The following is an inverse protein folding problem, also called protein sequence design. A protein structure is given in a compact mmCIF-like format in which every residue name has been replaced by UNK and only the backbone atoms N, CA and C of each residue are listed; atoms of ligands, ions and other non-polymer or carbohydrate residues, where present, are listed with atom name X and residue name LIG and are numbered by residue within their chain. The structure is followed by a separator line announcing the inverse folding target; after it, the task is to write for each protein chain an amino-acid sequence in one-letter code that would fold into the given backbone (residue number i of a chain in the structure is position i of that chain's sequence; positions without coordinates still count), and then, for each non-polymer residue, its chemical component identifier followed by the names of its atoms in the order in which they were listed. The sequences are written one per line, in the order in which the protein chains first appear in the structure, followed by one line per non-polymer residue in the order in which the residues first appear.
data_IF_733637709850
#
_entry.id   IF_733637709850
#
_cell.length_a   1.000
_cell.length_b   1.000
_cell.length_c   1.000
_cell.angle_alpha   90.00
_cell.angle_beta   90.00
_cell.angle_gamma   90.00
#
_symmetry.space_group_name_H-M   'P 1'
#
loop_
_entity.id
_entity.type
_entity.pdbx_description
1 polymer ?
#
# COMPACT_ATOMS: atom_id res chain seq x y z
N UNK A 1 -10.99 3.08 -34.71
CA UNK A 1 -11.16 2.74 -33.32
C UNK A 1 -10.42 1.54 -32.87
N UNK A 2 -9.21 1.69 -31.78
CA UNK A 2 -8.53 0.68 -31.50
C UNK A 2 -9.36 -0.53 -30.80
N UNK A 3 -9.18 -1.59 -31.40
CA UNK A 3 -9.87 -2.47 -30.40
C UNK A 3 -9.32 -3.11 -28.86
N UNK A 4 -9.70 -3.55 -27.79
CA UNK A 4 -9.48 -3.44 -27.02
C UNK A 4 -7.89 -4.58 -26.50
N UNK A 5 -7.23 -5.12 -27.42
CA UNK A 5 -6.36 -5.82 -27.57
C UNK A 5 -5.33 -4.31 -27.65
N UNK A 6 -5.22 -3.49 -28.52
CA UNK A 6 -4.83 -2.49 -29.34
C UNK A 6 -5.04 -1.48 -28.35
N UNK A 7 -5.51 -1.46 -27.46
CA UNK A 7 -5.73 -0.13 -26.98
C UNK A 7 -4.70 -0.96 -25.25
N UNK A 8 -4.77 -1.98 -25.37
CA UNK A 8 -4.26 -2.56 -23.68
C UNK A 8 -2.47 -2.24 -24.01
N UNK A 9 -2.16 -2.76 -25.34
CA UNK A 9 -0.80 -2.72 -26.35
C UNK A 9 -0.49 -0.97 -26.18
N UNK A 10 -1.02 -0.62 -26.50
CA UNK A 10 -0.44 0.63 -26.69
C UNK A 10 -0.17 1.60 -24.95
N UNK A 11 -1.57 0.98 -24.45
CA UNK A 11 -1.05 1.63 -22.85
C UNK A 11 0.06 1.09 -22.21
N UNK A 12 0.21 -0.57 -22.52
CA UNK A 12 1.48 -1.11 -22.10
C UNK A 12 3.03 -0.83 -22.58
N UNK A 13 2.91 -0.40 -23.53
CA UNK A 13 4.36 -0.01 -24.68
C UNK A 13 4.13 1.54 -23.68
N UNK A 14 3.41 2.27 -23.21
CA UNK A 14 3.97 3.75 -22.66
C UNK A 14 3.75 3.45 -21.14
N UNK A 15 3.38 2.39 -20.43
CA UNK A 15 4.36 2.33 -19.52
C UNK A 15 5.30 1.57 -19.21
N UNK A 16 6.07 0.64 -20.47
CA UNK A 16 7.48 0.30 -20.74
C UNK A 16 7.98 0.81 -20.80
N UNK A 17 7.70 2.13 -21.31
CA UNK A 17 8.94 3.36 -22.16
C UNK A 17 8.83 4.27 -20.94
N UNK A 18 7.80 4.46 -19.95
CA UNK A 18 7.87 5.19 -18.54
C UNK A 18 8.82 4.79 -18.02
N UNK A 19 8.85 3.13 -17.60
CA UNK A 19 9.58 2.43 -17.08
C UNK A 19 11.04 2.45 -17.25
N UNK A 20 11.55 2.76 -18.29
CA UNK A 20 12.88 2.82 -19.01
C UNK A 20 13.80 3.96 -18.31
N UNK A 21 12.71 5.12 -17.88
CA UNK A 21 13.56 6.19 -17.06
C UNK A 21 13.98 6.18 -15.95
N UNK A 22 15.42 6.83 -15.74
CA UNK A 22 16.04 6.72 -14.28
C UNK A 22 15.71 8.05 -13.26
N UNK A 23 14.99 8.59 -14.37
CA UNK A 23 14.31 9.93 -13.50
C UNK A 23 13.79 11.16 -14.80
N UNK A 24 13.42 12.01 -13.87
CA UNK A 24 13.18 13.09 -14.91
C UNK A 24 12.70 14.42 -14.30
N UNK A 25 12.72 15.77 -15.00
CA UNK A 25 11.93 17.02 -14.53
C UNK A 25 11.32 17.31 -15.32
N UNK A 26 10.09 18.27 -15.00
CA UNK A 26 8.87 18.81 -16.12
C UNK A 26 8.30 19.97 -15.18
N UNK A 27 8.09 20.83 -15.97
CA UNK A 27 6.93 21.76 -15.48
C UNK A 27 5.51 22.13 -16.11
N UNK A 28 4.98 22.00 -15.96
CA UNK A 28 3.43 22.05 -16.89
C UNK A 28 2.94 23.52 -16.25
N UNK A 29 2.63 24.51 -17.06
CA UNK A 29 1.31 25.28 -16.90
C UNK A 29 -0.08 24.57 -17.04
N UNK A 30 -0.49 25.17 -16.33
CA UNK A 30 -2.25 25.00 -16.11
C UNK A 30 -3.47 26.42 -16.57
N UNK A 31 -4.21 26.71 -17.25
CA UNK A 31 -5.00 27.40 -17.97
C UNK A 31 -5.78 26.97 -17.72
N UNK A 32 -7.13 28.19 -17.63
CA UNK A 32 -8.69 27.89 -17.94
C UNK A 32 -8.87 29.13 -18.58
N UNK A 33 -10.28 28.79 -18.95
CA UNK A 33 -10.63 29.56 -19.54
C UNK A 33 -12.04 30.54 -18.99
N UNK A 34 -12.15 30.40 -17.35
CA UNK A 34 -12.34 31.35 -16.50
C UNK A 34 -11.19 32.63 -16.53
N UNK A 35 -9.65 32.57 -16.54
CA UNK A 35 -8.21 33.35 -16.14
C UNK A 35 -7.49 32.88 -15.02
N UNK A 36 -8.35 31.48 -14.59
CA UNK A 36 -6.95 30.61 -13.31
C UNK A 36 -5.91 30.48 -14.43
N UNK A 37 -4.48 30.50 -13.61
CA UNK A 37 -3.50 29.93 -14.34
C UNK A 37 -3.14 29.36 -13.01
N UNK A 38 -2.08 28.35 -13.17
CA UNK A 38 -0.87 27.48 -12.40
C UNK A 38 0.54 27.05 -13.27
N UNK A 39 1.45 26.91 -11.92
CA UNK A 39 2.70 25.69 -12.45
C UNK A 39 2.61 25.07 -11.39
N UNK A 40 3.10 23.72 -12.41
CA UNK A 40 3.62 22.54 -11.36
C UNK A 40 4.32 22.36 -11.69
N UNK A 41 6.01 21.80 -11.17
CA UNK A 41 7.23 21.71 -11.04
C UNK A 41 7.09 20.08 -10.77
N UNK A 42 7.69 19.46 -11.57
CA UNK A 42 8.02 17.54 -11.12
C UNK A 42 8.95 17.32 -11.55
N UNK A 43 9.73 16.88 -10.30
CA UNK A 43 11.14 15.89 -10.33
C UNK A 43 11.46 14.59 -9.59
N UNK A 44 11.91 14.12 -10.16
CA UNK A 44 12.11 12.35 -9.65
C UNK A 44 13.23 11.93 -10.13
N UNK A 45 13.94 10.93 -9.06
CA UNK A 45 15.02 10.21 -9.59
C UNK A 45 14.72 9.03 -9.10
N UNK A 46 14.33 7.89 -9.99
CA UNK A 46 14.18 6.67 -9.27
C UNK A 46 14.95 6.07 -8.70
N UNK A 47 16.18 6.00 -9.08
CA UNK A 47 17.28 5.23 -8.02
C UNK A 47 17.03 5.90 -7.04
N UNK A 48 17.31 7.28 -6.57
CA UNK A 48 17.70 7.35 -5.14
C UNK A 48 16.65 7.34 -4.57
N UNK A 49 15.66 7.57 -4.99
CA UNK A 49 14.30 8.02 -4.28
C UNK A 49 13.75 8.95 -3.92
N UNK A 50 14.15 9.99 -4.36
CA UNK A 50 14.46 11.81 -4.46
C UNK A 50 13.44 11.98 -5.50
N UNK A 51 12.34 12.64 -4.93
CA UNK A 51 11.58 13.42 -5.75
C UNK A 51 10.39 14.49 -5.49
N UNK A 52 10.46 15.40 -5.79
CA UNK A 52 9.66 15.89 -5.52
C UNK A 52 7.79 16.92 -6.85
N UNK A 53 7.40 17.35 -6.42
CA UNK A 53 5.93 17.99 -7.02
C UNK A 53 5.76 19.60 -5.93
N UNK A 54 5.88 20.85 -6.85
CA UNK A 54 5.99 21.87 -6.16
C UNK A 54 4.36 22.57 -7.14
N UNK A 55 3.64 22.87 -7.01
CA UNK A 55 2.80 23.55 -7.22
C UNK A 55 2.55 24.52 -6.94
N UNK A 56 1.81 25.96 -8.02
CA UNK A 56 1.44 27.24 -7.18
C UNK A 56 0.14 27.72 -8.29
N UNK A 57 -0.81 27.78 -7.90
CA UNK A 57 -2.14 28.13 -8.47
C UNK A 57 -2.80 29.56 -8.06
N UNK A 58 -2.93 30.63 -8.92
CA UNK A 58 -3.61 31.97 -9.10
C UNK A 58 -5.34 31.73 -9.72
N UNK A 59 -5.51 32.53 -9.23
CA UNK A 59 -7.16 32.97 -9.31
C UNK A 59 -6.35 34.13 -10.66
N UNK A 60 -8.04 33.68 -11.69
CA UNK A 60 -8.30 35.03 -12.75
C UNK A 60 -7.40 36.51 -12.43
N UNK A 61 -7.69 36.62 -11.07
CA UNK A 61 -6.23 38.28 -10.86
C UNK A 61 -4.97 38.07 -10.46
N UNK A 62 -4.80 36.45 -11.19
CA UNK A 62 -3.06 36.62 -10.85
C UNK A 62 -3.00 36.35 -9.14
N UNK A 63 -4.03 36.44 -8.33
CA UNK A 63 -3.51 36.49 -6.92
C UNK A 63 -3.27 35.04 -6.87
N UNK A 64 -2.34 34.23 -5.69
CA UNK A 64 -1.98 33.14 -5.31
C UNK A 64 -3.00 32.43 -4.51
N UNK A 65 -3.90 31.75 -4.72
CA UNK A 65 -4.76 30.75 -3.97
C UNK A 65 -4.30 29.52 -3.19
N UNK A 66 -3.51 28.71 -3.75
CA UNK A 66 -2.85 27.91 -3.04
C UNK A 66 -1.17 27.46 -3.58
N UNK A 67 -0.21 26.95 -2.63
CA UNK A 67 1.01 26.58 -2.86
C UNK A 67 1.06 25.33 -1.95
N UNK A 68 1.64 24.39 -3.10
CA UNK A 68 2.03 23.29 -2.14
C UNK A 68 3.02 22.75 -2.52
N UNK A 69 4.36 21.61 -1.95
CA UNK A 69 5.06 21.09 -2.13
C UNK A 69 4.85 19.68 -1.34
N UNK A 70 5.55 18.54 -2.11
CA UNK A 70 5.59 17.16 -1.68
C UNK A 70 6.70 17.00 -2.35
N UNK A 71 7.21 15.74 -1.33
CA UNK A 71 8.50 15.56 -1.64
C UNK A 71 9.10 14.15 -0.69
N UNK A 72 10.01 13.44 -1.49
CA UNK A 72 10.55 12.26 -0.93
C UNK A 72 11.70 12.50 -0.91
N UNK A 73 12.63 11.83 0.26
CA UNK A 73 13.92 11.17 0.36
C UNK A 73 14.59 9.73 0.27
N UNK A 74 15.71 9.96 -0.15
CA UNK A 74 16.16 8.31 -0.10
C UNK A 74 15.65 7.65 1.13
N UNK A 75 15.31 8.14 2.47
CA UNK A 75 15.85 7.32 3.32
C UNK A 75 13.70 7.41 3.68
N UNK A 76 13.17 7.35 2.42
CA UNK A 76 11.82 6.70 2.88
C UNK A 76 10.62 8.12 3.05
N UNK A 77 11.45 9.02 3.60
CA UNK A 77 10.94 10.29 4.49
C UNK A 77 10.02 10.91 3.14
N UNK A 78 8.46 11.40 3.81
CA UNK A 78 7.74 11.47 2.52
C UNK A 78 7.11 13.63 3.56
N UNK A 79 7.61 14.29 2.56
CA UNK A 79 7.01 15.18 3.25
C UNK A 79 6.19 16.06 2.44
N UNK A 80 4.90 16.64 3.40
CA UNK A 80 4.06 17.87 2.46
C UNK A 80 3.80 18.84 2.90
N UNK A 81 3.89 19.91 2.63
CA UNK A 81 3.32 21.19 2.69
C UNK A 81 2.11 21.63 2.26
N UNK A 82 1.22 22.39 2.35
CA UNK A 82 0.10 22.97 1.64
C UNK A 82 -0.29 24.33 2.98
N UNK A 83 -0.11 25.87 2.43
CA UNK A 83 0.45 27.02 3.23
C UNK A 83 1.56 26.30 4.17
N UNK A 84 0.33 27.11 5.47
CA UNK A 84 1.51 26.59 6.37
C UNK A 84 1.71 25.41 7.11
N UNK A 85 0.78 24.68 6.65
CA UNK A 85 0.89 23.25 7.59
C UNK A 85 2.06 22.41 6.40
N UNK A 86 3.17 21.86 7.48
CA UNK A 86 3.78 21.02 7.16
C UNK A 86 3.69 19.57 8.12
N UNK A 87 4.21 18.94 6.76
CA UNK A 87 4.24 17.60 7.98
C UNK A 87 5.00 16.47 7.30
N UNK A 88 6.34 16.00 8.13
CA UNK A 88 7.08 14.75 7.86
C UNK A 88 6.46 13.83 7.77
N UNK A 89 6.53 12.86 7.27
CA UNK A 89 5.90 11.17 7.73
C UNK A 89 7.19 10.36 7.27
N UNK A 90 7.32 9.64 8.10
CA UNK A 90 8.55 8.08 8.09
C UNK A 90 7.92 6.96 7.67
N UNK A 91 8.89 6.40 7.18
CA UNK A 91 8.26 4.74 7.33
C UNK A 91 7.72 4.64 5.90
N UNK A 92 7.43 5.88 5.04
CA UNK A 92 6.39 5.38 3.43
C UNK A 92 6.91 4.02 2.77
N UNK A 93 8.24 4.54 1.99
CA UNK A 93 8.69 3.16 1.40
C UNK A 93 8.18 2.00 2.04
N UNK A 94 8.58 2.00 3.39
CA UNK A 94 8.22 0.58 4.16
C UNK A 94 6.57 0.19 3.81
N UNK A 95 6.02 1.06 4.42
CA UNK A 95 4.35 0.97 4.21
C UNK A 95 4.33 0.44 3.03
N UNK A 96 4.61 1.14 1.64
CA UNK A 96 4.60 0.74 0.22
C UNK A 96 4.72 -0.39 0.07
N UNK A 97 5.98 -0.99 0.40
CA UNK A 97 6.50 -2.25 0.16
C UNK A 97 5.67 -3.90 0.89
N UNK A 98 5.29 -2.91 2.16
CA UNK A 98 4.78 -4.02 2.77
C UNK A 98 2.92 -4.17 2.21
N UNK A 99 2.35 -3.00 1.83
CA UNK A 99 1.26 -3.11 1.18
C UNK A 99 1.33 -4.08 -0.32
N UNK A 100 2.30 -3.76 -0.79
CA UNK A 100 2.61 -4.72 -2.19
C UNK A 100 2.42 -5.93 -1.49
N UNK A 101 3.61 -6.42 -0.82
CA UNK A 101 3.64 -7.71 -0.35
C UNK A 101 2.46 -8.49 0.12
N UNK A 102 1.21 -7.84 0.64
CA UNK A 102 -0.12 -8.52 1.05
C UNK A 102 -0.84 -8.41 -0.38
N UNK A 103 -0.48 -7.71 -1.16
CA UNK A 103 -1.56 -7.85 -2.88
C UNK A 103 -1.07 -9.26 -3.33
N UNK A 104 0.48 -9.25 -3.07
CA UNK A 104 1.27 -10.48 -3.73
C UNK A 104 0.80 -11.81 -2.79
N UNK A 105 0.64 -11.54 -1.77
CA UNK A 105 0.37 -12.81 -1.06
C UNK A 105 -1.43 -13.32 -1.29
N UNK A 106 -2.28 -11.88 -1.17
CA UNK A 106 -3.37 -12.39 -1.70
C UNK A 106 -3.95 -13.03 -3.36
N UNK A 107 -3.03 -12.41 -3.69
CA UNK A 107 -2.96 -12.41 -5.27
C UNK A 107 -2.00 -13.02 -5.62
N UNK A 108 -1.41 -14.63 -5.99
CA UNK A 108 -0.21 -14.51 -6.25
C UNK A 108 -0.03 -15.11 -7.89
N UNK A 109 -1.52 -15.06 -8.39
CA UNK A 109 -1.29 -14.86 -10.10
C UNK A 109 -1.38 -13.89 -10.69
N UNK A 110 -1.10 -12.66 -9.70
CA UNK A 110 -0.69 -11.32 -9.93
C UNK A 110 0.37 -10.95 -10.43
N UNK A 111 1.00 -10.96 -11.28
CA UNK A 111 2.44 -10.82 -12.14
C UNK A 111 2.59 -8.95 -11.67
N UNK A 112 3.30 -8.62 -10.47
CA UNK A 112 3.74 -7.76 -10.27
C UNK A 112 5.09 -7.04 -10.92
N UNK A 113 5.33 -7.72 -11.96
CA UNK A 113 6.20 -7.20 -13.04
C UNK A 113 7.07 -5.96 -12.71
N UNK A 114 6.37 -5.14 -12.53
CA UNK A 114 7.08 -3.50 -12.44
C UNK A 114 7.33 -3.26 -11.28
N UNK A 115 8.31 -3.17 -10.77
CA UNK A 115 9.04 -3.07 -9.62
C UNK A 115 8.43 -1.58 -8.71
N UNK A 116 8.09 -1.73 -7.79
CA UNK A 116 7.77 -0.77 -6.92
C UNK A 116 8.52 0.65 -6.72
N UNK A 117 8.10 1.68 -7.25
CA UNK A 117 8.83 3.03 -7.64
C UNK A 117 7.64 4.37 -7.23
N UNK A 118 8.90 5.19 -6.61
CA UNK A 118 8.28 6.51 -6.62
C UNK A 118 7.67 7.05 -7.77
N UNK A 119 6.56 7.56 -7.39
CA UNK A 119 5.83 8.31 -8.66
C UNK A 119 5.20 9.91 -8.57
N UNK A 120 5.58 10.52 -8.83
CA UNK A 120 4.67 11.57 -9.05
C UNK A 120 3.19 11.30 -9.71
N UNK A 121 2.15 11.52 -9.26
CA UNK A 121 0.92 11.96 -9.84
C UNK A 121 0.74 13.44 -10.40
N UNK A 122 0.06 13.33 -11.56
CA UNK A 122 -0.49 14.85 -12.07
C UNK A 122 -1.51 14.59 -13.36
N UNK A 123 -2.59 14.77 -12.94
CA UNK A 123 -3.99 15.15 -13.67
C UNK A 123 -4.75 16.20 -13.10
N UNK A 124 -5.89 16.58 -14.28
CA UNK A 124 -6.61 17.47 -13.96
C UNK A 124 -7.91 16.49 -13.85
N UNK A 125 -8.66 16.70 -12.58
CA UNK A 125 -9.93 16.16 -12.24
C UNK A 125 -11.15 17.31 -12.49
N UNK A 126 -12.46 16.94 -12.06
CA UNK A 126 -13.48 18.06 -12.93
C UNK A 126 -13.75 19.09 -12.02
N UNK A 127 -12.99 19.08 -10.97
CA UNK A 127 -13.27 20.58 -9.97
C UNK A 127 -11.92 20.61 -9.72
N UNK A 128 -10.62 20.24 -9.53
CA UNK A 128 -9.37 20.36 -8.97
C UNK A 128 -8.08 19.58 -9.98
N UNK A 129 -6.83 19.77 -9.37
CA UNK A 129 -6.15 18.91 -10.14
C UNK A 129 -5.47 17.82 -8.97
N UNK A 130 -4.98 16.93 -9.13
CA UNK A 130 -4.59 15.82 -8.41
C UNK A 130 -3.28 15.80 -8.06
N UNK A 131 -2.76 15.84 -7.53
CA UNK A 131 -1.31 15.47 -6.95
C UNK A 131 -1.23 15.15 -6.18
N UNK A 132 -0.30 14.25 -6.63
CA UNK A 132 0.97 13.41 -5.29
C UNK A 132 2.26 12.80 -5.65
N UNK A 133 2.68 12.67 -4.36
CA UNK A 133 3.96 11.35 -4.72
C UNK A 133 3.91 10.14 -4.29
N UNK A 134 3.59 8.87 -4.67
CA UNK A 134 3.30 8.16 -3.77
C UNK A 134 4.27 6.79 -4.41
N UNK A 135 4.45 6.40 -3.84
CA UNK A 135 4.76 4.08 -4.35
C UNK A 135 3.58 3.63 -5.40
N UNK A 136 4.15 3.24 -6.11
CA UNK A 136 2.96 2.46 -7.61
C UNK A 136 4.09 1.58 -7.99
N UNK A 137 3.49 0.41 -8.40
CA UNK A 137 3.79 -0.87 -9.78
C UNK A 137 2.99 0.15 -11.27
N UNK A 138 1.83 0.88 -10.97
CA UNK A 138 1.38 0.84 -12.13
C UNK A 138 1.75 2.49 -12.86
N UNK A 139 2.17 2.74 -14.24
CA UNK A 139 2.54 3.53 -14.32
C UNK A 139 2.07 5.20 -14.12
N UNK A 140 1.44 6.32 -14.68
CA UNK A 140 1.29 7.29 -14.36
C UNK A 140 -0.61 6.91 -13.99
N UNK A 141 -0.72 7.39 -12.65
CA UNK A 141 -2.46 6.80 -12.78
C UNK A 141 -3.46 6.94 -13.32
N UNK A 142 -3.10 7.97 -14.63
CA UNK A 142 -4.30 8.60 -15.14
C UNK A 142 -4.86 7.67 -16.55
N UNK A 143 -3.56 6.71 -16.63
CA UNK A 143 -3.26 5.95 -18.20
C UNK A 143 -4.77 4.81 -17.59
N UNK A 144 -4.95 4.28 -16.39
CA UNK A 144 -6.12 3.47 -15.96
C UNK A 144 -7.49 4.07 -16.22
N UNK A 145 -7.08 5.48 -16.64
CA UNK A 145 -8.79 5.93 -17.03
C UNK A 145 -9.01 6.45 -18.48
N UNK A 146 -8.21 5.67 -19.29
CA UNK A 146 -8.13 5.94 -20.50
C UNK A 146 -9.34 4.91 -21.08
N UNK A 147 -10.20 5.74 -21.72
CA UNK A 147 -11.29 4.48 -22.54
C UNK A 147 -10.95 4.29 -23.74
N UNK A 148 -10.20 5.14 -24.77
CA UNK A 148 -9.90 4.98 -26.01
C UNK A 148 -8.87 5.88 -27.04
N UNK A 149 -7.99 5.19 -27.67
CA UNK A 149 -7.15 6.38 -28.00
C UNK A 149 -7.51 6.88 -29.43
N UNK A 150 -7.04 8.58 -29.35
CA UNK A 150 -7.74 9.17 -30.41
C UNK A 150 -7.34 9.18 -31.66
N UNK A 151 -5.86 9.54 -31.39
CA UNK A 151 -4.97 9.29 -31.86
C UNK A 151 -3.45 8.74 -31.61
N UNK A 152 -2.60 8.44 -32.44
CA UNK A 152 -0.93 8.01 -32.46
C UNK A 152 -0.24 7.78 -33.04
N UNK A 153 0.62 8.52 -33.06
CA UNK A 153 1.85 8.91 -34.03
C UNK A 153 3.43 8.49 -33.39
N UNK A 154 4.71 8.15 -34.23
CA UNK A 154 5.55 7.92 -33.75
C UNK A 154 6.52 8.65 -32.19
N UNK A 155 6.09 10.14 -32.21
CA UNK A 155 6.08 11.34 -31.55
C UNK A 155 4.96 10.95 -30.27
N UNK A 156 3.32 11.42 -30.25
CA UNK A 156 2.52 11.28 -29.70
C UNK A 156 1.16 10.43 -29.67
N UNK A 157 1.01 10.14 -28.39
CA UNK A 157 -0.16 8.96 -28.22
C UNK A 157 -1.28 10.48 -27.72
N UNK A 158 -2.41 10.26 -28.55
CA UNK A 158 -3.74 11.28 -27.85
C UNK A 158 -4.50 9.97 -27.26
N UNK A 159 -5.24 10.10 -25.96
CA UNK A 159 -6.39 9.59 -25.32
C UNK A 159 -7.10 10.03 -24.96
N UNK A 160 -8.12 9.49 -24.87
CA UNK A 160 -9.63 9.46 -24.77
C UNK A 160 -10.22 9.45 -23.20
N UNK A 161 -9.88 10.22 -21.99
CA UNK A 161 -10.29 9.73 -20.80
C UNK A 161 -12.24 10.07 -20.72
N UNK A 162 -12.86 10.11 -21.05
CA UNK A 162 -14.32 10.08 -20.93
C UNK A 162 -14.35 12.01 -20.62
N UNK A 163 -15.21 11.62 -19.06
CA UNK A 163 -15.63 12.63 -18.28
C UNK A 163 -13.86 13.64 -18.00
N UNK A 164 -12.99 13.11 -17.82
CA UNK A 164 -11.97 13.53 -17.95
C UNK A 164 -10.96 14.59 -18.85
N UNK A 165 -11.64 14.06 -20.15
CA UNK A 165 -11.36 14.81 -21.39
C UNK A 165 -10.16 13.62 -21.99
N UNK A 166 -9.64 15.30 -22.67
CA UNK A 166 -8.59 14.07 -23.58
C UNK A 166 -6.61 14.54 -22.74
N UNK A 167 -5.97 13.81 -22.98
CA UNK A 167 -4.84 13.77 -22.50
C UNK A 167 -3.45 13.11 -23.74
N UNK A 168 -2.29 14.08 -23.74
CA UNK A 168 -1.60 12.89 -24.72
C UNK A 168 -0.42 13.25 -23.84
N UNK A 169 0.54 12.29 -24.68
CA UNK A 169 1.57 11.78 -24.33
C UNK A 169 2.96 11.66 -25.12
N UNK A 170 3.70 11.72 -24.53
CA UNK A 170 5.19 11.76 -25.44
C UNK A 170 5.27 10.32 -25.69
N UNK A 171 5.07 9.19 -26.70
CA UNK A 171 5.06 8.26 -27.03
C UNK A 171 6.20 7.09 -26.66
N UNK A 172 7.48 8.36 -26.96
CA UNK A 172 9.11 7.33 -26.64
C UNK A 172 9.13 7.50 -24.54
N UNK A 173 8.69 8.16 -24.28
CA UNK A 173 8.81 7.93 -22.62
C UNK A 173 7.57 7.73 -21.82
N UNK A 174 6.19 7.54 -22.59
CA UNK A 174 4.92 7.51 -21.71
C UNK A 174 5.12 9.36 -20.53
N UNK A 175 5.36 9.49 -21.13
CA UNK A 175 5.00 11.03 -19.92
C UNK A 175 4.43 12.09 -20.40
N UNK A 176 3.14 12.53 -19.85
CA UNK A 176 2.01 13.71 -19.85
C UNK A 176 3.19 14.58 -20.17
N UNK A 177 2.63 15.33 -21.83
CA UNK A 177 2.79 16.47 -22.81
C UNK A 177 1.67 17.55 -22.36
N UNK A 178 0.09 16.76 -22.48
CA UNK A 178 -0.52 17.88 -22.56
C UNK A 178 -2.26 16.78 -21.58
N UNK A 179 -3.19 17.84 -20.68
CA UNK A 179 -4.47 17.48 -20.66
C UNK A 179 -5.26 18.85 -20.99
N UNK A 180 -6.76 18.23 -21.53
CA UNK A 180 -7.33 19.38 -21.81
C UNK A 180 -9.05 18.73 -20.81
N UNK A 181 -9.74 19.08 -19.72
CA UNK A 181 -10.58 18.61 -19.39
C UNK A 181 -11.72 19.87 -19.55
N UNK A 182 -13.03 19.51 -19.83
CA UNK A 182 -13.97 20.42 -19.94
C UNK A 182 -15.63 19.77 -18.68
N UNK A 183 -15.84 20.82 -18.19
CA UNK A 183 -16.77 20.39 -17.34
C UNK A 183 -17.81 21.49 -16.79
N UNK A 184 -18.69 21.55 -17.32
CA UNK A 184 -20.35 22.29 -16.91
C UNK A 184 -19.85 23.79 -17.61
N UNK A 185 -19.29 24.10 -18.39
CA UNK A 185 -19.28 25.33 -19.44
C UNK A 185 -17.64 25.88 -18.92
N UNK A 186 -16.90 25.20 -18.03
CA UNK A 186 -15.02 25.59 -18.09
C UNK A 186 -14.37 24.40 -18.29
N UNK A 187 -13.80 25.08 -19.57
CA UNK A 187 -12.28 24.19 -19.70
C UNK A 187 -11.09 24.50 -19.29
N UNK A 188 -10.50 23.64 -18.77
CA UNK A 188 -8.68 23.76 -17.98
C UNK A 188 -8.24 22.53 -18.86
N UNK A 189 -7.32 23.20 -19.02
CA UNK A 189 -5.55 22.62 -19.85
C UNK A 189 -4.81 22.60 -18.84
N UNK A 190 -3.62 21.63 -19.14
CA UNK A 190 -2.42 21.53 -18.38
C UNK A 190 -1.70 21.21 -19.61
N UNK A 191 -0.39 21.77 -19.71
CA UNK A 191 0.58 21.85 -20.97
C UNK A 191 2.67 21.65 -20.25
N UNK A 192 3.17 20.33 -20.99
CA UNK A 192 4.40 20.42 -20.46
C UNK A 192 4.78 21.49 -21.14
N UNK A 193 6.03 22.71 -20.47
CA UNK A 193 6.56 23.82 -21.21
C UNK A 193 7.83 23.59 -21.13
N UNK A 194 8.49 22.98 -19.77
CA UNK A 194 10.23 22.16 -19.93
C UNK A 194 9.85 20.68 -19.56
N UNK A 195 11.21 20.32 -20.02
CA UNK A 195 11.16 18.91 -19.92
C UNK A 195 13.07 18.67 -19.48
N UNK A 196 13.17 17.91 -19.02
CA UNK A 196 14.60 17.01 -18.86
C UNK A 196 14.87 15.49 -18.47
N UNK A 197 15.32 14.60 -19.57
CA UNK A 197 15.58 13.53 -19.06
C UNK A 197 17.08 13.50 -17.88
N UNK A 198 16.51 12.34 -17.20
CA UNK A 198 17.26 12.02 -16.38
C UNK A 198 18.45 13.40 -15.15
N UNK A 199 17.66 14.34 -14.78
CA UNK A 199 18.57 15.34 -14.03
C UNK A 199 19.42 14.91 -12.86
N UNK A 200 19.47 13.78 -12.61
CA UNK A 200 20.04 13.74 -10.88
C UNK A 200 19.80 13.70 -10.23
N UNK A 201 20.39 13.19 -8.99
CA UNK A 201 19.57 13.16 -7.83
C UNK A 201 20.01 14.25 -6.95
N UNK A 202 21.09 15.03 -7.10
CA UNK A 202 21.77 16.44 -7.44
C UNK A 202 20.60 17.64 -7.57
N UNK A 203 20.15 17.25 -8.34
CA UNK A 203 19.06 18.25 -9.31
C UNK A 203 17.89 18.41 -8.30
N UNK A 204 17.53 17.13 -8.48
CA UNK A 204 16.60 17.04 -7.72
C UNK A 204 16.75 17.17 -6.11
N UNK A 205 17.28 16.74 -5.06
CA UNK A 205 17.70 17.10 -4.16
C UNK A 205 17.79 18.78 -3.54
N UNK A 206 18.73 19.45 -4.56
CA UNK A 206 19.18 20.66 -4.48
C UNK A 206 17.45 21.81 -4.11
N UNK A 207 16.26 20.89 -4.83
CA UNK A 207 15.31 21.97 -4.85
C UNK A 207 14.84 22.16 -3.37
N UNK A 208 15.26 20.93 -2.45
CA UNK A 208 14.64 20.45 -1.24
C UNK A 208 15.51 21.79 0.08
N UNK A 209 14.58 22.86 0.03
CA UNK A 209 15.10 23.80 1.22
C UNK A 209 14.57 23.65 2.33
N UNK A 210 13.82 22.58 2.97
CA UNK A 210 13.47 22.83 3.92
C UNK A 210 14.09 22.06 5.35
N UNK A 211 14.45 22.71 6.47
CA UNK A 211 14.81 22.17 7.26
C UNK A 211 13.89 20.89 8.33
N UNK A 212 14.12 20.01 7.97
CA UNK A 212 12.93 18.94 8.53
C UNK A 212 13.37 18.82 10.15
N UNK A 213 14.18 19.19 10.69
CA UNK A 213 14.30 19.35 11.86
C UNK A 213 13.25 20.03 12.98
N UNK A 214 12.74 20.76 11.77
CA UNK A 214 11.36 22.11 12.39
C UNK A 214 10.28 21.45 11.76
N UNK A 215 9.86 20.59 11.30
CA UNK A 215 9.09 19.86 10.70
C UNK A 215 8.76 18.68 11.75
N UNK A 216 7.17 18.75 12.10
CA UNK A 216 6.46 17.83 12.95
C UNK A 216 6.36 16.21 12.61
N UNK A 217 7.58 15.47 12.95
CA UNK A 217 7.27 14.16 12.51
C UNK A 217 6.10 12.95 12.60
N UNK A 218 6.01 12.44 11.68
CA UNK A 218 4.53 11.61 11.94
C UNK A 218 5.51 9.79 11.62
N UNK A 219 5.10 8.90 12.39
CA UNK A 219 5.64 7.60 11.62
C UNK A 219 4.89 7.02 11.03
N UNK A 220 4.43 6.74 10.10
CA UNK A 220 3.28 6.27 9.05
C UNK A 220 3.03 4.44 9.29
N UNK A 221 4.19 3.62 10.27
CA UNK A 221 3.90 2.23 10.45
C UNK A 221 2.63 2.05 11.51
N UNK A 222 2.47 3.37 12.61
CA UNK A 222 1.85 3.61 13.76
C UNK A 222 0.21 4.43 13.35
N UNK A 223 -0.11 4.46 12.32
CA UNK A 223 -0.65 5.63 11.58
C UNK A 223 -2.71 4.63 11.31
N UNK A 224 -2.17 3.45 11.48
CA UNK A 224 -3.18 2.52 10.94
C UNK A 224 -3.55 2.64 9.31
N UNK A 225 -2.96 3.14 8.94
CA UNK A 225 -2.86 3.22 7.18
C UNK A 225 -2.88 1.75 6.63
N UNK A 226 -1.83 1.01 6.91
CA UNK A 226 -1.51 -0.45 7.00
C UNK A 226 -2.53 -1.67 7.35
N UNK A 227 -3.19 -1.23 7.95
CA UNK A 227 -4.89 -1.91 8.87
C UNK A 227 -5.75 -2.00 7.65
N UNK A 228 -6.07 0.01 7.55
CA UNK A 228 -7.18 0.08 6.64
C UNK A 228 -6.79 -0.13 5.19
N UNK A 229 -5.52 -0.38 4.69
CA UNK A 229 -5.23 -1.09 3.53
C UNK A 229 -5.62 -2.37 3.62
N UNK A 230 -4.83 -3.02 4.46
CA UNK A 230 -5.93 -4.56 5.03
C UNK A 230 -6.98 -5.18 4.68
N UNK A 231 -7.46 -4.01 4.85
CA UNK A 231 -9.54 -4.29 5.40
C UNK A 231 -9.48 -4.07 3.73
N UNK A 232 -9.03 -3.10 2.79
CA UNK A 232 -9.69 -2.62 1.59
C UNK A 232 -9.67 -3.88 1.00
N UNK A 233 -7.93 -4.28 0.41
CA UNK A 233 -7.63 -5.80 -0.15
C UNK A 233 -8.77 -6.84 0.00
N UNK A 234 -8.87 -7.26 1.26
CA UNK A 234 -9.85 -8.28 1.99
C UNK A 234 -11.16 -7.91 0.95
N UNK A 235 -11.97 -6.40 1.40
CA UNK A 235 -13.06 -5.87 1.00
C UNK A 235 -12.97 -6.50 -0.26
N UNK A 236 -12.45 -5.78 -1.37
CA UNK A 236 -12.22 -6.07 -2.71
C UNK A 236 -12.58 -8.09 -2.96
N UNK A 237 -11.54 -8.45 -1.88
CA UNK A 237 -11.42 -10.36 -2.39
C UNK A 237 -13.08 -10.49 -2.54
N UNK A 238 -14.47 -9.56 -1.50
CA UNK A 238 -15.58 -10.15 -0.84
C UNK A 238 -16.21 -10.02 -2.05
N UNK A 239 -16.02 -8.57 -2.31
CA UNK A 239 -16.56 -8.20 -3.59
C UNK A 239 -16.91 -8.86 -4.91
N UNK A 240 -15.48 -9.21 -5.45
CA UNK A 240 -15.06 -10.22 -6.52
C UNK A 240 -16.07 -11.06 -6.78
N UNK A 241 -15.35 -11.89 -5.25
CA UNK A 241 -16.38 -13.20 -4.57
C UNK A 241 -18.11 -13.40 -5.20
N UNK A 242 -18.10 -12.08 -4.34
CA UNK A 242 -20.18 -11.46 -4.53
C UNK A 242 -20.41 -11.82 -6.36
N UNK A 243 -19.70 -11.45 -7.08
CA UNK A 243 -19.29 -11.32 -8.88
C UNK A 243 -19.11 -12.94 -9.69
N UNK A 244 -18.40 -13.29 -9.13
CA UNK A 244 -17.83 -14.22 -9.56
C UNK A 244 -18.06 -15.93 -8.56
N UNK A 245 -18.62 -16.76 -9.06
CA UNK A 245 -19.14 -17.98 -8.16
C UNK A 245 -17.92 -19.22 -8.05
N UNK A 246 -17.22 -19.08 -9.25
CA UNK A 246 -15.47 -19.91 -9.26
C UNK A 246 -14.62 -19.45 -8.12
N UNK A 247 -14.91 -18.06 -7.97
CA UNK A 247 -13.90 -17.23 -6.54
C UNK A 247 -14.19 -17.59 -5.46
N UNK A 248 -15.95 -17.70 -5.52
CA UNK A 248 -16.28 -18.20 -4.04
C UNK A 248 -16.25 -19.57 -4.10
N UNK A 249 -16.50 -20.30 -4.72
CA UNK A 249 -16.59 -21.86 -4.21
C UNK A 249 -14.42 -22.18 -3.95
N UNK A 250 -14.08 -21.09 -4.40
CA UNK A 250 -12.52 -21.86 -4.35
C UNK A 250 -11.80 -20.54 -3.01
N UNK A 251 -13.06 -19.88 -2.20
CA UNK A 251 -12.01 -18.91 -0.98
C UNK A 251 -11.21 -19.79 -0.40
N UNK A 252 -12.06 -20.48 0.55
CA UNK A 252 -11.52 -21.60 1.49
C UNK A 252 -10.08 -22.59 1.47
N UNK A 253 -9.89 -22.81 0.22
CA UNK A 253 -8.33 -23.24 -0.53
C UNK A 253 -7.47 -22.45 -0.56
N UNK A 254 -8.09 -21.31 -1.30
CA UNK A 254 -7.19 -20.11 -1.22
C UNK A 254 -7.12 -19.29 0.20
N UNK A 255 -7.36 -18.91 0.86
CA UNK A 255 -6.98 -18.37 2.36
C UNK A 255 -6.49 -20.01 2.95
N UNK A 256 -6.45 -20.70 2.92
CA UNK A 256 -5.43 -21.70 3.44
C UNK A 256 -3.84 -21.94 2.77
N UNK A 257 -4.33 -21.89 1.08
CA UNK A 257 -3.15 -21.95 0.61
C UNK A 257 -1.87 -20.74 0.72
N UNK A 258 -2.57 -19.54 1.44
CA UNK A 258 -1.59 -18.18 1.87
C UNK A 258 -1.57 -18.00 3.49
N UNK A 259 -1.80 -19.25 4.30
CA UNK A 259 -2.10 -18.76 5.50
C UNK A 259 -0.69 -18.58 6.44
N UNK A 260 0.35 -19.34 6.41
CA UNK A 260 1.51 -18.99 6.48
C UNK A 260 2.09 -17.45 6.21
N UNK A 261 1.94 -17.49 4.67
CA UNK A 261 2.31 -16.25 4.53
C UNK A 261 1.86 -14.64 5.04
N UNK A 262 0.35 -14.95 5.27
CA UNK A 262 -0.33 -13.82 5.90
C UNK A 262 0.11 -13.69 7.46
N UNK A 263 0.10 -15.00 7.60
CA UNK A 263 0.90 -14.92 9.19
C UNK A 263 2.48 -14.04 9.15
N UNK A 264 3.27 -14.44 8.74
CA UNK A 264 4.23 -13.82 8.67
C UNK A 264 4.48 -12.03 8.51
N UNK A 265 3.27 -11.87 7.20
CA UNK A 265 2.86 -9.90 6.95
C UNK A 265 2.20 -10.09 8.15
N UNK A 266 1.89 -10.53 9.22
CA UNK A 266 0.70 -9.88 10.02
C UNK A 266 2.04 -9.44 11.37
N UNK A 267 2.60 -10.78 11.35
CA UNK A 267 3.53 -10.44 12.48
C UNK A 267 5.01 -9.32 12.22
N UNK A 268 4.82 -8.41 11.17
CA UNK A 268 5.37 -7.06 10.72
C UNK A 268 4.82 -6.18 11.52
N UNK A 269 3.30 -6.54 11.71
CA UNK A 269 2.16 -5.26 11.95
C UNK A 269 2.74 -4.59 13.30
N UNK A 270 2.41 -3.60 13.45
CA UNK A 270 2.50 -3.06 14.83
C UNK A 270 0.94 -2.90 15.56
N UNK A 271 0.51 -4.15 15.92
CA UNK A 271 -0.38 -4.91 16.81
C UNK A 271 0.10 -4.46 18.16
N UNK A 272 -1.17 -4.31 18.54
CA UNK A 272 -1.42 -3.12 20.15
C UNK A 272 -0.52 -5.06 20.57
N UNK A 273 1.05 -4.55 21.23
CA UNK A 273 1.76 -5.70 22.07
C UNK A 273 0.94 -6.05 23.74
N UNK A 274 -0.14 -5.27 24.05
CA UNK A 274 -0.80 -5.32 25.12
C UNK A 274 -1.84 -6.13 25.36
N UNK A 275 -2.49 -6.81 24.02
CA UNK A 275 -4.20 -6.68 24.12
C UNK A 275 -4.30 -8.08 24.57
N UNK A 276 -3.58 -9.17 23.88
CA UNK A 276 -3.89 -10.41 24.04
C UNK A 276 -4.08 -11.51 24.98
N UNK A 277 -2.63 -11.73 25.51
CA UNK A 277 -2.36 -12.72 26.52
C UNK A 277 -1.36 -11.68 27.57
N UNK A 278 -1.67 -11.11 28.80
CA UNK A 278 -0.86 -10.72 29.82
C UNK A 278 0.43 -11.50 29.74
N UNK A 279 1.70 -11.41 29.68
CA UNK A 279 2.73 -12.22 29.47
C UNK A 279 3.10 -12.95 30.80
N UNK A 280 2.57 -11.91 32.26
CA UNK A 280 2.80 -13.27 33.62
C UNK A 280 1.64 -14.59 33.49
N UNK A 281 0.04 -14.20 33.06
CA UNK A 281 -0.38 -15.39 32.75
C UNK A 281 0.42 -16.12 31.65
N UNK A 282 0.23 -15.58 30.45
CA UNK A 282 0.95 -16.66 29.21
C UNK A 282 1.75 -17.35 29.90
N UNK A 283 3.03 -17.03 30.48
CA UNK A 283 4.74 -17.63 30.81
C UNK A 283 4.27 -18.32 32.07
N UNK A 284 3.23 -18.44 33.41
CA UNK A 284 2.74 -19.26 33.73
C UNK A 284 1.92 -20.69 33.04
N UNK A 285 1.65 -20.43 32.38
CA UNK A 285 0.86 -21.44 31.54
C UNK A 285 1.75 -22.26 30.96
N UNK A 286 2.66 -21.12 30.49
CA UNK A 286 3.72 -22.06 29.53
C UNK A 286 5.21 -22.70 30.54
N UNK A 287 5.04 -21.87 31.92
CA UNK A 287 5.68 -23.13 32.29
C UNK A 287 5.46 -24.05 32.82
N UNK A 288 3.91 -24.21 33.18
CA UNK A 288 3.08 -25.77 33.57
C UNK A 288 2.96 -26.42 32.34
N UNK A 289 2.65 -26.20 31.17
CA UNK A 289 2.73 -26.93 29.48
C UNK A 289 4.14 -27.54 29.30
N UNK A 290 5.47 -26.92 29.60
CA UNK A 290 5.97 -27.07 29.78
C UNK A 290 7.05 -28.25 30.07
N UNK A 291 6.26 -28.19 32.32
CA UNK A 291 6.86 -28.98 33.08
C UNK A 291 5.78 -30.65 32.48
N UNK A 292 4.84 -30.50 32.24
CA UNK A 292 3.99 -31.37 32.02
C UNK A 292 4.28 -32.58 30.55
N UNK A 293 5.28 -31.65 29.11
CA UNK A 293 5.69 -32.46 27.96
C UNK A 293 7.26 -32.34 28.73
N UNK A 294 8.28 -31.67 29.13
CA UNK A 294 9.38 -32.64 29.89
C UNK A 294 9.25 -34.02 30.69
N UNK A 295 7.83 -34.01 31.49
CA UNK A 295 7.58 -35.15 32.32
C UNK A 295 7.22 -36.66 31.12
N UNK A 296 6.71 -35.89 30.19
CA UNK A 296 6.36 -36.94 29.32
C UNK A 296 7.82 -37.62 28.47
N UNK A 297 8.55 -36.44 28.39
CA UNK A 297 9.91 -36.77 26.98
C UNK A 297 10.85 -37.52 28.15
N UNK A 298 10.85 -37.37 29.51
CA UNK A 298 11.57 -38.51 30.55
C UNK A 298 11.25 -40.17 30.28
N UNK A 299 10.09 -39.98 30.27
CA UNK A 299 9.32 -41.06 30.64
C UNK A 299 10.03 -41.90 29.04
N UNK A 300 9.99 -40.88 27.97
CA UNK A 300 10.10 -41.89 26.48
C UNK A 300 11.77 -41.72 26.27
N UNK A 301 12.38 -41.22 27.07
CA UNK A 301 13.62 -41.65 27.29
C UNK A 301 14.59 -40.27 26.25
N UNK A 302 14.14 -39.28 26.16
CA UNK A 302 14.73 -38.01 25.23
C UNK A 302 14.38 -36.93 26.32
N UNK A 303 15.77 -36.33 26.56
CA UNK A 303 16.22 -35.47 27.54
C UNK A 303 16.03 -34.01 26.27
N UNK A 304 15.09 -33.58 26.26
CA UNK A 304 14.53 -31.98 25.36
C UNK A 304 14.50 -31.09 26.07
N UNK A 305 15.31 -29.94 26.17
CA UNK A 305 15.23 -29.00 26.97
C UNK A 305 13.55 -28.14 26.33
N UNK A 306 13.07 -27.09 27.28
CA UNK A 306 11.55 -26.54 26.94
C UNK A 306 12.33 -25.68 25.75
N UNK A 307 13.69 -24.81 26.03
CA UNK A 307 13.58 -24.10 24.84
C UNK A 307 14.19 -24.42 23.44
N UNK A 308 14.46 -25.94 23.08
CA UNK A 308 14.87 -26.77 22.32
C UNK A 308 13.47 -26.71 21.09
N UNK A 309 12.08 -27.37 22.32
CA UNK A 309 10.91 -27.61 21.96
C UNK A 309 9.68 -25.93 21.35
N UNK A 310 10.43 -25.37 21.73
CA UNK A 310 9.76 -23.80 21.65
C UNK A 310 10.49 -23.07 20.52
N UNK A 311 11.87 -23.84 20.09
CA UNK A 311 12.03 -22.89 19.22
C UNK A 311 12.77 -23.60 17.62
N UNK A 312 12.39 -25.37 18.10
CA UNK A 312 12.42 -26.23 16.55
C UNK A 312 11.16 -25.82 16.13
N UNK A 313 11.44 -25.11 14.59
CA UNK A 313 10.36 -25.03 13.92
C UNK A 313 9.31 -25.70 13.75
N UNK A 314 9.24 -27.29 13.64
CA UNK A 314 8.20 -28.50 13.69
C UNK A 314 6.95 -28.39 14.84
N UNK A 315 7.80 -28.55 16.41
CA UNK A 315 7.61 -28.57 17.49
C UNK A 315 6.59 -27.09 17.52
N UNK A 316 7.43 -26.14 17.53
CA UNK A 316 7.10 -24.69 17.82
C UNK A 316 5.46 -24.89 16.86
N UNK A 317 5.29 -24.84 15.40
CA UNK A 317 4.39 -25.12 14.73
C UNK A 317 3.41 -25.72 15.60
N UNK A 318 3.46 -27.17 15.76
CA UNK A 318 2.62 -27.95 16.08
C UNK A 318 1.77 -27.25 17.48
N UNK A 319 2.57 -26.80 18.45
CA UNK A 319 2.55 -26.07 19.30
C UNK A 319 1.40 -24.95 19.11
N UNK A 320 1.72 -24.07 18.63
CA UNK A 320 1.80 -22.88 18.18
C UNK A 320 -0.44 -23.39 17.65
N UNK A 321 -0.14 -24.15 16.44
CA UNK A 321 -1.42 -24.62 16.42
C UNK A 321 -2.53 -25.05 17.59
N UNK A 322 -1.80 -25.60 18.01
CA UNK A 322 -3.04 -26.83 19.37
C UNK A 322 -3.51 -24.90 20.28
N UNK A 323 -2.24 -24.52 20.42
CA UNK A 323 -2.96 -23.26 21.55
C UNK A 323 -3.59 -22.05 20.95
N UNK A 324 -4.04 -22.02 19.33
CA UNK A 324 -4.60 -21.18 18.79
C UNK A 324 -5.74 -21.78 18.77
N UNK A 325 -6.05 -23.14 18.33
CA UNK A 325 -7.15 -23.87 18.73
C UNK A 325 -8.05 -23.71 19.91
N UNK A 326 -7.55 -24.06 21.14
CA UNK A 326 -7.43 -23.77 22.83
C UNK A 326 -8.08 -21.90 22.92
N UNK A 327 -7.38 -21.02 22.66
CA UNK A 327 -7.70 -19.90 23.02
C UNK A 327 -8.77 -19.00 21.96
N UNK A 328 -8.89 -19.77 20.57
CA UNK A 328 -9.61 -19.24 19.93
C UNK A 328 -11.42 -19.79 20.34
N UNK A 329 -11.38 -21.32 20.45
CA UNK A 329 -13.03 -21.60 21.10
C UNK A 329 -13.14 -21.16 22.85
N UNK A 330 -12.05 -20.38 23.53
CA UNK A 330 -13.03 -19.70 24.94
C UNK A 330 -12.88 -18.65 24.54
N UNK A 331 -12.59 -17.85 23.74
CA UNK A 331 -12.98 -16.73 23.73
C UNK A 331 -14.00 -16.22 23.50
N UNK A 332 -14.32 -15.12 23.87
CA UNK A 332 -16.29 -14.56 24.02
C UNK A 332 -15.83 -13.46 22.74
N UNK A 333 -17.50 -13.43 22.18
CA UNK A 333 -17.09 -12.69 20.93
C UNK A 333 -17.11 -11.33 20.27
N UNK A 334 -17.29 -10.12 21.94
CA UNK A 334 -16.67 -9.36 21.94
C UNK A 334 -14.89 -8.71 21.24
N UNK A 335 -14.35 -9.94 22.27
CA UNK A 335 -12.66 -10.30 21.87
C UNK A 335 -12.77 -10.85 20.48
N UNK A 336 -13.18 -11.08 20.00
CA UNK A 336 -12.65 -11.54 18.46
C UNK A 336 -13.05 -10.66 17.92
N UNK A 337 -14.03 -9.61 18.15
CA UNK A 337 -14.19 -8.20 17.81
C UNK A 337 -12.92 -6.99 17.55
N UNK A 338 -12.45 -7.12 18.69
CA UNK A 338 -11.26 -6.04 18.86
C UNK A 338 -10.15 -7.02 18.17
N UNK A 339 -9.85 -8.12 17.72
CA UNK A 339 -8.87 -8.62 17.00
C UNK A 339 -8.93 -8.12 15.72
N UNK A 340 -10.08 -8.22 15.19
CA UNK A 340 -10.46 -7.47 13.84
C UNK A 340 -10.35 -6.37 13.78
N UNK A 341 -10.73 -5.54 14.56
CA UNK A 341 -10.72 -4.16 14.39
C UNK A 341 -9.24 -3.69 14.51
N UNK A 342 -8.15 -4.46 15.73
CA UNK A 342 -6.90 -4.29 15.39
C UNK A 342 -6.24 -4.78 14.15
N UNK A 343 -6.74 -5.64 13.30
CA UNK A 343 -6.07 -6.22 12.10
C UNK A 343 -6.53 -5.05 11.00
N UNK A 344 -7.81 -4.71 10.82
CA UNK A 344 -8.65 -3.94 9.97
C UNK A 344 -8.81 -2.86 10.11
N UNK A 345 -8.72 -2.10 11.30
CA UNK A 345 -9.29 -0.83 11.48
C UNK A 345 -10.74 -0.66 11.55
N UNK A 346 -11.71 -1.13 11.44
CA UNK A 346 -13.18 -1.13 10.76
C UNK A 346 -13.68 -2.50 10.84
N UNK A 347 -14.83 -2.54 10.28
CA UNK A 347 -15.33 -3.80 9.33
C UNK A 347 -15.42 -3.96 8.49
N UNK A 348 -15.38 -5.18 8.18
CA UNK A 348 -16.03 -6.24 6.45
C UNK A 348 -17.14 -6.08 6.08
N UNK A 349 -17.74 -5.70 5.22
CA UNK A 349 -19.02 -5.64 4.70
C UNK A 349 -19.35 -6.28 3.88
N UNK A 350 -21.01 -7.28 3.44
CA UNK A 350 -21.16 -8.61 3.23
C UNK A 350 -22.24 -9.27 3.77
N UNK A 351 -23.76 -8.83 3.71
CA UNK A 351 -24.57 -9.15 4.64
C UNK A 351 -25.79 -10.64 4.35
N UNK A 352 -25.30 -10.74 3.07
CA UNK A 352 -26.20 -11.85 2.21
C UNK A 352 -25.36 -12.86 1.15
N UNK A 353 -26.05 -14.04 1.10
CA UNK A 353 -25.29 -14.51 -0.28
C UNK A 353 -24.09 -15.16 -0.07
N UNK A 354 -23.42 -15.04 -1.36
CA UNK A 354 -22.05 -15.42 -1.19
C UNK A 354 -21.23 -14.47 -0.70
N UNK A 355 -21.62 -13.00 -0.34
CA UNK A 355 -20.74 -11.85 0.51
C UNK A 355 -20.78 -12.13 1.89
N UNK A 356 -21.66 -12.86 2.28
CA UNK A 356 -22.28 -13.19 3.83
C UNK A 356 -20.72 -14.35 3.79
N UNK A 357 -20.94 -15.35 3.29
CA UNK A 357 -20.30 -16.72 3.22
C UNK A 357 -18.58 -16.38 3.24
N UNK A 358 -18.22 -15.75 2.38
CA UNK A 358 -16.48 -14.92 1.82
C UNK A 358 -16.38 -14.14 3.06
N UNK A 359 -17.45 -13.00 3.61
CA UNK A 359 -16.21 -12.49 4.75
C UNK A 359 -16.64 -13.27 6.07
N UNK A 360 -17.36 -14.19 6.43
CA UNK A 360 -17.25 -15.08 7.47
C UNK A 360 -16.08 -15.95 7.39
N UNK A 361 -15.63 -16.90 6.10
CA UNK A 361 -14.13 -17.41 6.31
C UNK A 361 -13.43 -16.09 5.96
N UNK A 362 -13.38 -15.40 5.62
CA UNK A 362 -12.31 -14.36 5.81
C UNK A 362 -11.89 -13.36 6.88
N UNK A 363 -13.11 -13.46 7.72
CA UNK A 363 -13.04 -12.75 9.39
C UNK A 363 -12.08 -14.23 10.44
N UNK A 364 -12.35 -14.94 9.58
CA UNK A 364 -12.04 -16.73 10.64
C UNK A 364 -10.64 -16.94 10.30
N UNK A 365 -9.76 -16.49 8.84
CA UNK A 365 -8.75 -16.67 8.00
C UNK A 365 -8.08 -15.08 9.41
N UNK A 366 -8.26 -14.29 9.22
CA UNK A 366 -7.78 -12.86 9.78
C UNK A 366 -7.79 -12.82 11.73
N UNK A 367 -8.55 -13.83 12.18
CA UNK A 367 -8.75 -13.90 13.69
C UNK A 367 -7.28 -15.55 13.93
N UNK A 368 -7.75 -16.25 12.67
CA UNK A 368 -6.65 -17.26 12.93
C UNK A 368 -5.34 -16.54 12.57
N UNK A 369 -4.93 -16.06 11.83
CA UNK A 369 -3.81 -15.05 11.72
C UNK A 369 -3.31 -14.68 12.64
N UNK A 370 -4.26 -13.58 13.38
CA UNK A 370 -3.73 -12.94 14.67
C UNK A 370 -3.25 -14.04 15.67
N UNK A 371 -4.08 -14.74 16.23
CA UNK A 371 -4.22 -15.53 17.07
C UNK A 371 -2.53 -15.92 17.02
N UNK A 372 -1.82 -16.62 15.78
CA UNK A 372 -1.07 -17.37 15.72
C UNK A 372 0.16 -16.80 15.92
N UNK A 373 -0.03 -15.12 15.00
CA UNK A 373 0.89 -14.34 15.49
C UNK A 373 1.10 -13.87 17.14
N UNK A 374 0.25 -13.70 17.71
CA UNK A 374 0.16 -13.39 19.12
C UNK A 374 0.73 -14.28 20.12
N UNK A 375 0.46 -15.23 19.83
CA UNK A 375 1.20 -16.97 20.86
C UNK A 375 2.55 -16.89 20.04
N UNK A 376 2.97 -16.48 18.75
CA UNK A 376 4.30 -16.57 18.45
C UNK A 376 5.21 -15.95 19.26
N UNK A 377 5.09 -14.47 19.39
CA UNK A 377 5.48 -13.60 19.89
C UNK A 377 5.66 -13.75 21.33
N UNK A 378 4.71 -14.00 21.93
CA UNK A 378 4.68 -14.83 23.61
C UNK A 378 5.23 -16.16 23.84
N UNK A 379 5.73 -16.44 22.77
CA UNK A 379 6.75 -17.98 23.00
C UNK A 379 8.11 -17.50 22.92
N UNK A 380 8.03 -16.21 21.81
CA UNK A 380 9.56 -15.36 21.44
C UNK A 380 10.21 -14.74 22.75
N UNK A 381 8.88 -13.92 23.38
CA UNK A 381 8.81 -13.30 24.50
C UNK A 381 9.65 -14.32 25.66
N UNK A 382 8.97 -15.37 25.83
CA UNK A 382 9.07 -16.22 27.03
C UNK A 382 10.76 -16.89 26.47
N UNK A 383 10.76 -17.09 25.54
CA UNK A 383 12.26 -17.90 25.15
C UNK A 383 13.29 -16.83 25.59
N UNK A 384 13.09 -15.52 25.31
CA UNK A 384 14.15 -14.50 25.33
C UNK A 384 14.49 -14.38 27.26
N UNK A 385 13.23 -14.64 27.88
CA UNK A 385 13.24 -14.57 29.49
C UNK A 385 14.56 -15.72 29.98
N UNK A 386 14.12 -16.87 29.32
CA UNK A 386 14.50 -18.43 29.47
C UNK A 386 15.87 -17.92 29.44
N UNK A 387 16.61 -17.16 28.32
CA UNK A 387 18.03 -17.45 27.66
C UNK A 387 19.09 -16.22 28.86
N UNK A 388 17.95 -15.51 29.51
CA UNK A 388 18.68 -14.34 30.59
C UNK A 388 18.33 -14.82 31.94
N UNK A 389 18.04 -15.65 32.30
CA UNK A 389 18.31 -16.43 33.30
C UNK A 389 19.30 -17.59 33.06
#
# INVERSE_FOLDING_TARGET
MANAEELSEILNTLRTNHHKLEGYQATYELNSNTGQTGNIEIGVDFRSGWSYLMSEFKNEKGKLIQKGQQWTTTNGIYFLQSGDQKVAFEGLEKLAKRCRKLVEIIDPNKELDTPLRIKPYIYLAETDARLGIGYSTQGTEILSKTEKIINKTDDLVVADLGKLGSLTFEAKTGIITSQVITSAGKTRSLKRTTWKSNPGPKAISSRFKIDLKKVRQQDLTISGMSQNFTRQVLQELIDNASRDERIANSMRSRLLSIDDQFVEFLDQEPLNKAGFINNDFFFKFLDQAMAKTAERLKQDGKKIAATDILTTPESRNAFIANLVRSFRQQAPANKKQEYLAEVLNGKLEGSKGSALVNRVLIEDFVENAYYRVRIGRGIDAYVQKLKGK
#
